data_IF_761130785962
#
_entry.id   IF_761130785962
#
_cell.length_a   1.000
_cell.length_b   1.000
_cell.length_c   1.000
_cell.angle_alpha   90.00
_cell.angle_beta   90.00
_cell.angle_gamma   90.00
#
_symmetry.space_group_name_H-M   'P 1'
#
loop_
_entity.id
_entity.type
_entity.pdbx_description
1 polymer ?
#
# COMPACT_ATOMS: atom_id res chain seq x y z
N UNK A 1 -9.10 -10.22 -14.15
CA UNK A 1 -9.61 -9.25 -13.04
C UNK A 1 -9.82 -7.98 -13.45
N UNK A 2 -10.81 -7.55 -13.25
CA UNK A 2 -10.86 -5.89 -13.67
C UNK A 2 -9.96 -5.27 -12.22
N UNK A 3 -8.96 -4.38 -12.28
CA UNK A 3 -8.71 -3.85 -11.43
C UNK A 3 -9.51 -2.69 -10.58
N UNK A 4 -9.79 -3.25 -9.63
CA UNK A 4 -10.76 -1.93 -8.89
C UNK A 4 -10.26 -0.73 -8.41
N UNK A 5 -10.43 0.66 -8.97
CA UNK A 5 -9.87 1.79 -8.87
C UNK A 5 -10.92 3.04 -9.03
N UNK A 6 -10.60 3.76 -8.25
CA UNK A 6 -11.45 5.55 -8.12
C UNK A 6 -10.48 6.90 -8.36
N UNK A 7 -11.37 7.75 -8.76
CA UNK A 7 -10.20 9.35 -8.92
C UNK A 7 -10.48 9.65 -7.60
N UNK A 8 -9.75 10.53 -7.06
CA UNK A 8 -10.26 11.35 -5.85
C UNK A 8 -8.72 12.59 -6.42
N UNK A 9 -8.91 14.12 -6.20
CA UNK A 9 -8.42 15.28 -6.05
C UNK A 9 -7.08 14.90 -7.41
N UNK A 10 -7.70 14.47 -8.83
CA UNK A 10 -6.84 14.41 -9.69
C UNK A 10 -6.02 12.99 -9.96
N UNK A 11 -6.05 12.31 -8.51
CA UNK A 11 -5.43 10.86 -8.96
C UNK A 11 -6.43 9.96 -9.03
N UNK A 12 -5.45 8.44 -9.47
CA UNK A 12 -5.87 7.45 -9.89
C UNK A 12 -5.19 6.25 -8.38
N UNK A 13 -6.75 5.95 -7.77
CA UNK A 13 -6.20 5.07 -6.72
C UNK A 13 -6.31 3.91 -7.11
N UNK A 14 -5.73 2.42 -6.58
CA UNK A 14 -5.93 1.33 -6.90
C UNK A 14 -6.20 0.68 -5.58
N UNK A 15 -7.28 -1.03 -5.72
CA UNK A 15 -6.78 -1.36 -4.53
C UNK A 15 -5.79 -2.15 -4.49
N UNK A 16 -4.55 -2.20 -4.06
CA UNK A 16 -3.53 -3.13 -3.76
C UNK A 16 -3.39 -3.78 -3.34
N UNK A 17 -3.06 -5.18 -4.22
CA UNK A 17 -2.49 -6.32 -3.54
C UNK A 17 -1.00 -6.97 -3.05
N UNK A 18 -0.59 -6.41 -2.30
CA UNK A 18 1.29 -6.47 -1.93
C UNK A 18 1.25 -7.28 -1.07
N UNK A 19 2.43 -8.01 -0.68
CA UNK A 19 3.27 -8.87 0.31
C UNK A 19 3.38 -7.73 1.72
N UNK A 20 3.78 -8.47 2.57
CA UNK A 20 3.74 -7.45 3.89
C UNK A 20 5.44 -6.75 3.45
N UNK A 21 5.19 -5.52 3.57
CA UNK A 21 6.40 -4.39 3.62
C UNK A 21 7.68 -4.70 4.53
N UNK A 22 7.02 -4.87 6.10
CA UNK A 22 7.51 -4.63 6.77
C UNK A 22 7.99 -6.63 7.15
N UNK A 23 7.54 -7.13 6.94
CA UNK A 23 8.13 -8.72 6.59
C UNK A 23 9.29 -8.82 5.91
N UNK A 24 8.90 -7.99 4.34
CA UNK A 24 9.53 -8.23 3.38
C UNK A 24 10.86 -7.38 4.07
N UNK A 25 11.40 -5.96 4.36
CA UNK A 25 12.29 -5.52 4.95
C UNK A 25 13.32 -6.36 6.54
N UNK A 26 12.44 -7.49 6.76
CA UNK A 26 12.70 -8.70 8.05
C UNK A 26 13.26 -9.96 6.87
N UNK A 27 13.28 -9.82 5.76
CA UNK A 27 13.93 -11.19 4.71
C UNK A 27 12.43 -11.90 4.63
N UNK A 28 11.11 -11.87 5.42
CA UNK A 28 10.59 -12.70 5.31
C UNK A 28 9.34 -12.27 4.61
N UNK A 29 9.10 -13.78 3.42
CA UNK A 29 8.17 -13.97 2.44
C UNK A 29 6.94 -14.12 2.74
N UNK A 30 6.36 -12.98 2.59
CA UNK A 30 4.38 -13.35 2.94
C UNK A 30 3.58 -13.07 1.24
N UNK A 31 2.64 -13.81 1.56
CA UNK A 31 1.75 -13.87 0.32
C UNK A 31 1.13 -12.28 0.12
N UNK A 32 0.75 -12.44 -1.60
CA UNK A 32 0.08 -10.58 -1.40
C UNK A 32 -1.19 -10.63 -0.97
N UNK A 33 -1.86 -9.29 -0.67
CA UNK A 33 -3.22 -9.69 0.20
C UNK A 33 -3.67 -8.34 0.28
N UNK A 34 -4.95 -7.46 -0.01
CA UNK A 34 -5.40 -6.82 0.34
C UNK A 34 -5.36 -5.90 1.67
N UNK A 35 -5.27 -4.71 1.52
CA UNK A 35 -5.01 -4.31 3.17
C UNK A 35 -6.32 -3.32 3.50
N UNK A 36 -6.44 -3.56 4.93
CA UNK A 36 -7.64 -2.59 5.57
C UNK A 36 -7.52 -1.50 6.32
N UNK A 37 -8.33 -0.44 6.75
CA UNK A 37 -7.80 0.49 7.66
C UNK A 37 -8.09 0.21 9.02
N UNK A 38 -7.24 0.09 9.86
CA UNK A 38 -7.51 -0.12 11.39
C UNK A 38 -7.96 0.66 12.75
N UNK A 39 -7.45 1.71 11.82
CA UNK A 39 -7.59 3.45 12.88
C UNK A 39 -9.21 2.97 13.42
N UNK A 40 -9.73 3.08 14.66
CA UNK A 40 -10.57 3.22 15.35
C UNK A 40 -11.89 2.15 14.64
N UNK A 41 -11.57 1.05 14.71
CA UNK A 41 -11.78 -0.52 14.27
C UNK A 41 -12.61 -0.20 12.43
N UNK A 42 -12.24 0.94 11.89
CA UNK A 42 -12.58 0.95 10.60
C UNK A 42 -13.13 0.00 9.60
N UNK A 43 -12.04 -1.32 9.76
CA UNK A 43 -11.70 -2.22 8.44
C UNK A 43 -12.31 -1.51 6.95
N UNK A 44 -11.98 -0.61 6.61
CA UNK A 44 -12.35 -0.48 5.21
C UNK A 44 -11.02 -0.97 4.16
N UNK A 45 -11.59 -0.79 2.84
CA UNK A 45 -10.38 -1.32 2.33
C UNK A 45 -9.75 0.01 1.84
N UNK A 46 -7.95 -0.27 1.90
CA UNK A 46 -6.76 0.75 1.52
C UNK A 46 -6.45 0.53 0.15
N UNK A 47 -6.72 1.87 -0.40
CA UNK A 47 -6.42 1.95 -1.55
C UNK A 47 -5.08 3.04 -1.85
N UNK A 48 -4.44 2.77 -3.16
CA UNK A 48 -2.96 3.74 -3.10
C UNK A 48 -3.16 4.18 -4.16
N UNK A 49 -2.98 5.67 -4.27
CA UNK A 49 -2.75 6.69 -5.39
C UNK A 49 -1.41 6.60 -5.90
N UNK A 50 -1.47 7.16 -7.33
CA UNK A 50 -0.25 7.56 -8.19
C UNK A 50 0.15 8.86 -7.16
N UNK A 51 0.44 9.35 -6.57
CA UNK A 51 0.41 10.28 -5.20
C UNK A 51 1.44 9.66 -4.41
N UNK A 52 1.49 8.51 -4.06
CA UNK A 52 2.16 8.09 -2.86
C UNK A 52 1.54 8.38 -1.50
N UNK A 53 0.05 7.87 -2.04
CA UNK A 53 -0.87 8.49 -0.82
C UNK A 53 -1.47 7.41 -0.71
N UNK A 54 -2.03 6.63 0.35
CA UNK A 54 -2.86 5.58 1.10
C UNK A 54 -4.49 6.33 0.98
N UNK A 55 -5.48 5.96 0.60
CA UNK A 55 -6.88 6.29 0.87
C UNK A 55 -8.31 5.33 1.52
N UNK A 56 -8.46 5.06 2.69
CA UNK A 56 -9.52 4.44 2.90
C UNK A 56 -11.03 4.64 2.56
N UNK A 57 -11.53 3.88 1.97
CA UNK A 57 -12.92 3.84 1.11
C UNK A 57 -13.98 4.21 2.41
N UNK A 58 -13.72 3.66 3.43
CA UNK A 58 -14.43 3.60 4.58
C UNK A 58 -14.80 4.97 5.19
N UNK A 59 -13.61 5.80 6.05
CA UNK A 59 -13.26 6.65 6.72
C UNK A 59 -12.73 8.09 5.89
N UNK A 60 -12.21 7.76 4.66
CA UNK A 60 -11.59 8.63 3.61
C UNK A 60 -9.90 9.07 4.34
N UNK A 61 -9.91 8.50 5.24
CA UNK A 61 -8.59 8.81 6.08
C UNK A 61 -7.60 8.97 4.88
N UNK A 62 -6.70 9.78 4.90
CA UNK A 62 -5.46 9.64 3.68
C UNK A 62 -4.43 10.10 4.41
N UNK A 63 -3.25 9.35 3.84
CA UNK A 63 -1.84 9.36 4.53
C UNK A 63 -0.87 9.41 3.59
N UNK A 64 0.63 9.64 3.60
CA UNK A 64 1.73 9.20 2.79
C UNK A 64 2.13 7.67 3.06
N UNK A 65 2.34 6.80 2.05
CA UNK A 65 2.72 5.26 2.35
C UNK A 65 3.39 5.13 3.36
N UNK A 66 4.87 6.04 3.53
CA UNK A 66 5.57 6.30 4.23
C UNK A 66 5.35 6.36 5.75
N UNK A 67 3.84 6.71 6.52
CA UNK A 67 3.37 7.04 7.61
C UNK A 67 2.66 5.58 7.67
N UNK A 68 2.53 4.98 6.64
CA UNK A 68 1.42 3.55 6.79
C UNK A 68 2.38 2.83 7.68
N UNK A 69 1.60 2.30 8.91
CA UNK A 69 1.71 1.35 9.57
C UNK A 69 0.95 -0.14 9.50
N UNK A 70 2.03 -1.58 9.20
CA UNK A 70 1.19 -2.19 8.89
C UNK A 70 1.32 -3.25 10.31
N UNK A 71 0.10 -4.28 10.34
CA UNK A 71 -0.22 -5.31 10.86
C UNK A 71 -0.33 -6.61 10.41
N UNK A 72 0.17 -7.74 10.37
CA UNK A 72 0.42 -8.70 9.57
C UNK A 72 0.45 -10.16 10.74
N UNK A 73 -0.32 -11.69 10.25
CA UNK A 73 -0.02 -12.25 11.00
C UNK A 73 1.87 -13.01 11.08
N UNK A 74 2.35 -12.39 10.33
CA UNK A 74 3.64 -12.68 10.65
C UNK A 74 4.66 -11.97 11.32
N UNK A 75 4.50 -11.01 11.53
CA UNK A 75 5.30 -9.98 12.42
C UNK A 75 4.82 -9.43 13.69
N UNK A 76 3.22 -9.59 13.55
CA UNK A 76 2.63 -8.90 14.77
C UNK A 76 2.42 -10.12 15.23
N UNK A 77 2.59 -10.66 16.23
CA UNK A 77 2.42 -11.86 17.32
C UNK A 77 1.05 -11.65 18.06
N UNK A 78 1.17 -10.06 18.65
CA UNK A 78 -0.31 -9.80 19.34
C UNK A 78 -1.02 -8.65 18.25
N UNK A 79 -2.33 -8.41 19.08
CA UNK A 79 -2.92 -7.53 18.36
C UNK A 79 -2.81 -6.09 18.39
N UNK A 80 -2.26 -5.73 19.05
CA UNK A 80 -1.56 -4.03 19.02
C UNK A 80 -0.54 -3.78 17.87
N UNK A 81 0.48 -4.65 17.35
CA UNK A 81 1.58 -3.89 16.91
C UNK A 81 1.75 -3.70 15.41
N UNK A 82 1.35 -2.79 15.47
CA UNK A 82 1.50 -1.66 14.01
C UNK A 82 3.11 -1.52 13.86
N UNK A 83 3.53 -2.03 12.59
CA UNK A 83 4.92 -1.69 12.79
C UNK A 83 5.05 -0.54 11.39
N UNK A 84 5.88 0.53 11.44
CA UNK A 84 6.26 1.19 10.31
C UNK A 84 7.32 0.32 9.38
N UNK A 85 7.26 1.02 7.95
CA UNK A 85 8.76 0.41 7.09
C UNK A 85 9.93 1.29 7.37
N UNK A 86 10.87 0.79 7.91
CA UNK A 86 12.29 2.01 7.60
C UNK A 86 12.92 2.33 6.09
N UNK A 87 12.61 1.51 4.97
CA UNK A 87 12.95 2.15 4.14
C UNK A 87 11.69 1.99 2.99
N UNK A 88 11.34 3.20 2.36
CA UNK A 88 10.63 3.60 0.97
C UNK A 88 10.92 2.69 0.42
N UNK A 89 12.44 2.03 -0.15
CA UNK A 89 12.87 1.38 -1.27
C UNK A 89 12.07 -0.18 -1.11
N UNK A 90 11.66 -0.54 0.37
CA UNK A 90 11.16 -1.69 0.49
C UNK A 90 9.73 -1.55 0.19
N UNK A 91 9.05 -0.33 0.36
CA UNK A 91 7.89 0.09 -0.29
C UNK A 91 7.98 0.17 -1.84
N UNK A 92 8.53 0.59 -2.18
CA UNK A 92 8.51 0.74 -3.70
C UNK A 92 8.88 -0.85 -4.19
N UNK A 93 9.95 -1.76 -4.22
CA UNK A 93 9.88 -2.96 -4.38
C UNK A 93 8.55 -3.20 -4.39
N UNK A 94 8.07 -3.96 -2.88
CA UNK A 94 7.02 -4.77 -2.72
C UNK A 94 5.57 -4.03 -3.69
N UNK A 95 5.68 -2.64 -3.97
CA UNK A 95 4.54 -2.15 -4.84
C UNK A 95 4.65 -2.70 -5.97
N UNK A 96 5.93 -2.44 -6.41
CA UNK A 96 6.28 -2.98 -8.05
C UNK A 96 6.27 -4.37 -8.30
N UNK A 97 5.92 -5.31 -7.46
CA UNK A 97 5.78 -6.58 -7.16
C UNK A 97 4.41 -7.05 -7.47
N UNK A 98 3.42 -5.43 -7.52
CA UNK A 98 2.01 -5.96 -7.34
C UNK A 98 1.66 -6.06 -8.67
N UNK A 99 0.93 -7.44 -9.11
CA UNK A 99 0.66 -8.19 -10.19
C UNK A 99 -0.25 -7.15 -11.51
N UNK A 100 -0.90 -6.37 -10.89
CA UNK A 100 -1.83 -5.43 -11.10
C UNK A 100 -0.94 -4.53 -12.16
N UNK A 101 0.59 -4.33 -11.65
CA UNK A 101 1.44 -3.25 -12.46
C UNK A 101 1.42 -3.61 -13.50
N UNK A 102 1.67 -4.60 -14.43
CA UNK A 102 1.45 -5.61 -15.57
C UNK A 102 0.84 -4.98 -17.07
N UNK A 103 -0.35 -4.34 -16.61
CA UNK A 103 -1.07 -3.60 -17.08
C UNK A 103 -0.61 -1.82 -17.77
N UNK A 104 -0.68 -1.42 -18.98
CA UNK A 104 -0.51 -0.46 -19.17
C UNK A 104 -0.46 0.65 -18.27
N UNK A 105 -2.09 0.87 -17.97
CA UNK A 105 -2.43 1.72 -17.03
C UNK A 105 -1.93 1.84 -15.91
N UNK A 106 -1.57 0.20 -15.10
CA UNK A 106 -0.71 0.09 -13.71
C UNK A 106 0.28 0.80 -14.05
N UNK A 107 1.46 -0.09 -15.34
CA UNK A 107 2.65 0.63 -15.40
C UNK A 107 2.77 2.41 -15.31
N UNK A 108 1.93 3.48 -16.19
CA UNK A 108 1.79 4.40 -15.87
C UNK A 108 1.72 4.81 -14.61
N UNK A 109 0.97 4.18 -13.96
CA UNK A 109 0.51 4.76 -12.63
C UNK A 109 1.65 4.46 -11.90
N UNK A 110 2.49 3.42 -11.75
CA UNK A 110 3.61 3.15 -11.33
C UNK A 110 4.40 3.82 -10.99
N UNK A 111 4.98 4.08 -12.43
CA UNK A 111 6.22 5.58 -12.70
C UNK A 111 6.54 6.49 -11.60
N UNK A 112 4.73 6.69 -11.86
CA UNK A 112 4.31 8.58 -11.18
C UNK A 112 4.43 8.56 -9.88
N UNK A 113 3.73 7.04 -9.04
CA UNK A 113 3.59 6.25 -8.12
C UNK A 113 5.44 6.46 -6.91
N UNK A 114 6.17 6.10 -8.52
CA UNK A 114 7.57 5.92 -7.85
C UNK A 114 8.23 7.29 -7.76
N UNK A 115 7.62 8.33 -8.55
CA UNK A 115 8.31 10.17 -8.69
C UNK A 115 7.93 10.53 -7.38
N UNK A 116 6.29 9.87 -7.08
CA UNK A 116 5.75 10.73 -5.61
C UNK A 116 6.58 10.44 -4.03
N UNK A 117 6.96 8.89 -3.93
CA UNK A 117 7.14 8.42 -3.41
C UNK A 117 8.23 9.54 -2.26
N UNK A 118 9.07 10.37 -2.85
CA UNK A 118 10.17 11.44 -2.15
C UNK A 118 11.10 10.73 -1.72
N UNK A 119 12.03 10.31 -2.63
CA UNK A 119 13.12 9.64 -1.94
C UNK A 119 14.25 9.95 -2.78
N UNK A 120 13.88 11.15 -3.89
CA UNK A 120 14.90 11.60 -5.09
C UNK A 120 15.58 13.21 -4.24
#
# INVERSE_FOLDING_TARGET
>A
MSLQSFEANGYIYFELHIACPVCRERGITTPQTGWVHANDNCGGIIYVGENAYYCCVKCRHTAHVKEWKYKCPSHSTSDDEYIGVGSSAVIAEVISCAGQMVSEVGQKWLIKFLENLGDW
#
